data_IF_453363859236
#
_entry.id   IF_453363859236
#
_cell.length_a   1.000
_cell.length_b   1.000
_cell.length_c   1.000
_cell.angle_alpha   90.00
_cell.angle_beta   90.00
_cell.angle_gamma   90.00
#
_symmetry.space_group_name_H-M   'P 1'
#
loop_
_entity.id
_entity.type
_entity.pdbx_description
1 polymer ?
#
# COMPACT_ATOMS: atom_id res chain seq x y z
N UNK A 1 0.40 24.30 -25.07
CA UNK A 1 0.12 23.70 -23.45
C UNK A 1 1.21 22.28 -23.11
N UNK A 2 1.33 22.31 -21.91
CA UNK A 2 2.14 21.46 -21.85
C UNK A 2 1.28 19.92 -21.65
N UNK A 3 2.03 18.81 -21.40
CA UNK A 3 1.16 17.51 -20.99
C UNK A 3 1.47 16.93 -19.90
N UNK A 4 0.85 16.73 -18.81
CA UNK A 4 1.17 16.39 -17.13
C UNK A 4 0.86 15.00 -17.64
N UNK A 5 1.51 13.93 -17.26
CA UNK A 5 0.93 12.18 -17.13
C UNK A 5 1.11 12.45 -15.58
N UNK A 6 -0.02 11.92 -14.79
CA UNK A 6 0.35 11.20 -13.62
C UNK A 6 0.07 9.34 -13.43
N UNK A 7 0.81 8.73 -13.21
CA UNK A 7 1.02 7.46 -13.56
C UNK A 7 0.97 6.75 -11.95
N UNK A 8 -0.32 6.31 -11.51
CA UNK A 8 -1.08 5.70 -10.14
C UNK A 8 -1.19 4.16 -10.03
N UNK A 9 -0.62 4.03 -9.50
CA UNK A 9 0.27 2.38 -8.34
C UNK A 9 -0.94 2.20 -7.59
N UNK A 10 -0.58 2.08 -6.21
CA UNK A 10 -1.01 1.72 -5.08
C UNK A 10 -0.83 3.23 -4.57
N UNK A 11 -2.25 3.99 -4.91
CA UNK A 11 -2.00 5.44 -4.47
C UNK A 11 -3.53 5.84 -5.34
N UNK A 12 -4.64 4.88 -5.49
CA UNK A 12 -6.12 5.29 -5.99
C UNK A 12 -6.92 6.19 -5.11
N UNK A 13 -6.36 7.48 -4.88
CA UNK A 13 -7.30 8.61 -4.50
C UNK A 13 -6.82 10.04 -5.19
N UNK A 14 -8.23 10.59 -4.99
CA UNK A 14 -7.48 12.21 -5.20
C UNK A 14 -7.45 13.58 -4.24
N UNK A 15 -7.57 12.50 -3.11
CA UNK A 15 -7.57 13.80 -2.08
C UNK A 15 -5.68 13.25 -1.18
N UNK A 16 -5.06 14.14 -0.96
CA UNK A 16 -3.84 13.52 -0.31
C UNK A 16 -2.58 12.77 -1.16
N UNK A 17 -3.02 13.29 -2.67
CA UNK A 17 -1.94 12.30 -3.69
C UNK A 17 -0.94 13.60 -4.05
N UNK A 18 0.41 13.16 -4.08
CA UNK A 18 1.16 14.14 -3.66
C UNK A 18 1.37 14.41 -5.49
N UNK A 19 1.86 13.45 -6.25
CA UNK A 19 1.96 12.87 -7.62
C UNK A 19 0.99 13.84 -8.46
N UNK A 20 -0.43 13.76 -8.00
CA UNK A 20 -1.89 14.44 -8.57
C UNK A 20 -1.43 15.96 -8.19
N UNK A 21 -1.27 16.20 -6.80
CA UNK A 21 -1.78 17.47 -6.83
C UNK A 21 -0.40 18.12 -7.30
N UNK A 22 0.91 17.59 -7.17
CA UNK A 22 1.95 18.96 -8.11
C UNK A 22 1.81 18.29 -10.00
N UNK A 23 1.15 17.55 -10.22
CA UNK A 23 0.65 17.51 -12.10
C UNK A 23 -0.45 18.34 -11.79
N UNK A 24 -1.41 18.80 -11.45
CA UNK A 24 -2.34 20.04 -11.24
C UNK A 24 -2.03 21.11 -11.13
N UNK A 25 -0.70 21.75 -10.62
CA UNK A 25 -0.58 22.90 -9.95
C UNK A 25 -0.33 23.94 -11.05
N UNK A 26 0.08 23.53 -12.37
CA UNK A 26 -0.60 24.31 -13.58
C UNK A 26 -1.61 24.46 -14.12
N UNK A 27 -2.63 25.67 -14.42
CA UNK A 27 -3.96 25.48 -14.50
C UNK A 27 -3.73 25.26 -16.16
N UNK A 28 -2.90 25.77 -16.73
CA UNK A 28 -2.74 25.82 -18.42
C UNK A 28 -2.21 24.24 -18.58
N UNK A 29 -1.77 23.60 -18.12
CA UNK A 29 -1.48 21.97 -18.75
C UNK A 29 -2.63 21.23 -18.63
N UNK A 30 -2.46 19.83 -19.34
CA UNK A 30 -3.62 19.35 -19.78
C UNK A 30 -2.69 18.04 -19.08
N UNK A 31 -3.16 17.67 -18.28
CA UNK A 31 -3.44 16.35 -17.15
C UNK A 31 -4.05 15.38 -17.55
N UNK A 32 -3.10 14.09 -17.99
CA UNK A 32 -3.94 12.97 -18.27
C UNK A 32 -3.39 11.96 -16.86
N UNK A 33 -4.27 10.68 -16.30
CA UNK A 33 -3.39 9.59 -15.52
C UNK A 33 -3.62 8.49 -16.49
N UNK A 34 -3.07 7.36 -16.03
CA UNK A 34 -2.55 6.46 -16.47
C UNK A 34 -2.56 5.57 -15.18
N UNK A 35 -3.40 4.35 -15.40
CA UNK A 35 -2.94 2.89 -14.42
C UNK A 35 -2.20 1.75 -15.29
N UNK A 36 -1.66 1.22 -15.12
CA UNK A 36 -1.01 -0.12 -16.07
C UNK A 36 -1.26 -1.18 -14.99
N UNK A 37 -2.00 -2.40 -15.28
CA UNK A 37 -1.96 -3.60 -14.97
C UNK A 37 -0.69 -4.51 -15.05
N UNK A 38 -0.27 -4.94 -14.47
CA UNK A 38 0.96 -6.28 -14.91
C UNK A 38 0.63 -7.80 -14.37
N UNK A 39 -0.70 -8.08 -14.68
CA UNK A 39 -0.75 -9.59 -14.28
C UNK A 39 0.11 -10.61 -13.71
N UNK A 40 0.52 -10.94 -15.10
CA UNK A 40 2.22 -11.83 -14.80
C UNK A 40 2.83 -11.62 -13.37
N UNK A 41 3.02 -9.80 -13.11
CA UNK A 41 4.14 -9.74 -11.86
C UNK A 41 3.11 -9.81 -10.49
N UNK A 42 1.60 -9.96 -11.17
CA UNK A 42 1.05 -9.80 -9.87
C UNK A 42 1.22 -11.55 -9.51
N UNK A 43 1.39 -12.56 -10.65
CA UNK A 43 0.95 -13.79 -10.19
C UNK A 43 2.54 -14.13 -9.65
N UNK A 44 3.72 -13.85 -10.03
CA UNK A 44 5.08 -14.26 -9.57
C UNK A 44 5.02 -13.83 -7.94
N UNK A 45 4.35 -12.80 -7.81
CA UNK A 45 4.36 -12.09 -6.04
C UNK A 45 2.71 -12.79 -5.74
N UNK A 46 2.80 -14.09 -6.06
CA UNK A 46 1.37 -14.49 -4.99
C UNK A 46 0.06 -13.55 -4.44
N UNK A 47 -0.40 -12.31 -5.60
CA UNK A 47 -1.48 -11.44 -5.29
C UNK A 47 -2.48 -11.89 -5.03
N UNK A 48 -3.47 -12.24 -4.24
CA UNK A 48 -4.68 -12.19 -3.95
C UNK A 48 -5.35 -11.91 -4.98
N UNK A 49 -6.63 -13.00 -5.39
CA UNK A 49 -7.45 -12.66 -6.08
C UNK A 49 -8.60 -12.07 -5.99
N UNK A 50 -8.96 -11.49 -4.68
CA UNK A 50 -9.81 -10.89 -3.53
C UNK A 50 -9.11 -9.38 -3.31
N UNK A 51 -8.02 -9.10 -3.43
CA UNK A 51 -7.02 -8.09 -4.01
C UNK A 51 -7.03 -7.71 -5.43
N UNK A 52 -7.06 -7.90 -6.37
CA UNK A 52 -7.04 -7.38 -7.17
C UNK A 52 -8.77 -7.31 -7.86
N UNK A 53 -9.55 -7.88 -7.18
CA UNK A 53 -11.31 -7.84 -7.44
C UNK A 53 -11.39 -6.24 -6.80
N UNK A 54 -10.65 -6.00 -5.64
CA UNK A 54 -10.97 -5.05 -4.86
C UNK A 54 -9.41 -3.67 -5.34
N UNK A 55 -8.62 -3.93 -5.56
CA UNK A 55 -8.12 -2.91 -6.78
C UNK A 55 -9.04 -2.39 -8.16
N UNK A 56 -9.51 -3.27 -8.82
CA UNK A 56 -10.31 -2.81 -10.00
C UNK A 56 -11.54 -2.17 -9.43
N UNK A 57 -12.45 -2.18 -8.41
CA UNK A 57 -13.10 -1.62 -7.30
C UNK A 57 -12.98 -0.23 -7.32
N UNK A 58 -11.85 0.00 -7.00
CA UNK A 58 -11.24 1.21 -5.91
C UNK A 58 -10.51 2.03 -7.29
N UNK A 59 -10.19 1.22 -8.71
CA UNK A 59 -9.56 1.88 -9.84
C UNK A 59 -11.04 2.75 -10.33
N UNK A 60 -12.26 1.79 -10.79
CA UNK A 60 -13.40 1.98 -11.07
C UNK A 60 -13.97 3.46 -10.25
N UNK A 61 -13.13 3.80 -9.19
CA UNK A 61 -13.93 5.13 -8.38
C UNK A 61 -13.02 5.99 -8.33
N UNK A 62 -11.56 5.64 -8.49
CA UNK A 62 -10.58 6.37 -8.85
C UNK A 62 -10.81 7.17 -10.61
N UNK A 63 -11.40 6.53 -11.49
CA UNK A 63 -11.87 6.95 -12.71
C UNK A 63 -12.54 7.59 -12.71
N UNK A 64 -14.04 7.41 -12.15
CA UNK A 64 -15.09 8.37 -11.89
C UNK A 64 -14.63 9.76 -11.32
N UNK A 65 -14.00 9.68 -10.07
CA UNK A 65 -13.41 11.05 -9.19
C UNK A 65 -12.64 11.82 -10.00
N UNK A 66 -11.72 11.42 -11.03
CA UNK A 66 -11.13 12.06 -11.51
C UNK A 66 -11.42 12.62 -12.90
N UNK A 67 -12.57 11.99 -13.55
CA UNK A 67 -13.78 12.39 -14.71
C UNK A 67 -14.71 13.38 -14.27
N UNK A 68 -14.72 13.96 -13.33
CA UNK A 68 -15.33 14.67 -12.36
C UNK A 68 -14.79 16.36 -12.02
N UNK A 69 -13.19 15.61 -12.25
CA UNK A 69 -12.29 16.96 -12.49
C UNK A 69 -12.21 17.20 -13.54
N UNK A 70 -11.75 16.71 -14.55
CA UNK A 70 -11.56 16.77 -16.36
C UNK A 70 -10.52 16.31 -15.99
N UNK A 71 -10.07 15.25 -15.97
CA UNK A 71 -8.90 14.82 -15.71
C UNK A 71 -8.96 12.93 -16.01
N UNK A 72 -8.86 12.40 -18.05
CA UNK A 72 -9.33 11.55 -18.43
C UNK A 72 -7.97 10.44 -17.75
N UNK A 73 -8.58 8.89 -17.25
CA UNK A 73 -8.00 7.56 -16.80
C UNK A 73 -7.74 6.97 -17.87
N UNK A 74 -6.71 6.87 -18.68
CA UNK A 74 -6.11 5.96 -19.65
C UNK A 74 -6.04 4.59 -18.60
N UNK A 75 -6.06 3.05 -19.55
CA UNK A 75 -5.99 2.03 -18.37
C UNK A 75 -5.54 1.34 -19.47
N UNK A 76 -4.59 0.29 -19.40
CA UNK A 76 -3.55 -0.43 -20.24
C UNK A 76 -3.03 -1.24 -19.04
N UNK A 77 -2.98 -3.27 -20.14
CA UNK A 77 -2.71 -4.08 -19.52
C UNK A 77 -1.15 -4.29 -19.86
N UNK A 78 -0.41 -4.75 -19.17
CA UNK A 78 1.16 -5.22 -19.24
C UNK A 78 1.40 -6.77 -19.14
N UNK A 79 2.03 -7.44 -19.44
CA UNK A 79 2.49 -8.98 -18.95
C UNK A 79 3.41 -8.38 -17.62
N UNK A 80 4.18 -7.56 -17.94
CA UNK A 80 5.11 -7.62 -16.32
C UNK A 80 5.70 -6.17 -16.67
N UNK A 81 6.37 -5.66 -15.63
CA UNK A 81 7.05 -4.65 -15.54
C UNK A 81 7.70 -3.81 -16.69
N UNK A 82 8.92 -5.11 -17.12
CA UNK A 82 9.59 -4.76 -18.58
C UNK A 82 9.05 -4.39 -19.70
N UNK A 83 7.75 -4.48 -19.84
CA UNK A 83 6.09 -4.60 -20.91
C UNK A 83 6.37 -3.00 -20.59
N UNK A 84 6.19 -2.95 -19.32
CA UNK A 84 5.02 -1.59 -19.10
C UNK A 84 6.10 -0.42 -18.81
N UNK A 85 7.52 -0.66 -19.10
CA UNK A 85 8.25 0.59 -18.86
C UNK A 85 8.52 0.63 -20.51
N UNK A 86 8.42 -0.06 -21.11
CA UNK A 86 8.43 0.37 -22.92
C UNK A 86 7.16 0.46 -23.68
N UNK A 87 6.31 -0.08 -23.06
CA UNK A 87 4.33 0.44 -23.42
C UNK A 87 4.41 2.06 -22.51
N UNK A 88 4.90 2.62 -21.86
CA UNK A 88 4.36 3.74 -21.22
C UNK A 88 5.87 4.91 -21.97
N UNK A 89 6.73 4.31 -22.27
CA UNK A 89 7.81 5.33 -22.98
C UNK A 89 7.13 5.62 -24.44
N UNK A 90 6.44 4.31 -24.73
CA UNK A 90 5.42 4.91 -26.13
C UNK A 90 4.59 5.76 -26.35
N UNK A 91 4.01 5.56 -24.77
CA UNK A 91 2.86 5.91 -24.61
C UNK A 91 3.05 7.84 -24.59
N UNK A 92 3.78 8.19 -23.56
CA UNK A 92 4.41 9.17 -23.25
C UNK A 92 4.83 10.11 -24.96
N UNK A 93 5.84 9.62 -25.46
CA UNK A 93 5.47 10.08 -26.98
C UNK A 93 4.06 10.45 -27.87
N UNK A 94 3.32 9.32 -27.95
CA UNK A 94 2.35 9.60 -28.49
C UNK A 94 1.15 10.66 -27.71
N UNK A 95 1.78 10.66 -26.65
CA UNK A 95 0.60 12.02 -26.12
C UNK A 95 1.40 13.18 -25.67
N UNK A 96 2.66 13.10 -26.03
CA UNK A 96 3.15 14.10 -26.28
C UNK A 96 3.50 14.72 -24.88
N UNK A 97 4.07 13.99 -23.70
CA UNK A 97 4.00 14.34 -23.07
C UNK A 97 5.31 14.97 -22.31
N UNK A 98 5.31 16.13 -21.56
CA UNK A 98 6.22 17.15 -21.05
C UNK A 98 6.71 16.74 -19.22
N UNK A 99 5.96 16.16 -18.69
CA UNK A 99 6.36 15.82 -17.21
C UNK A 99 5.41 14.67 -16.47
N UNK A 100 6.35 13.56 -16.39
CA UNK A 100 5.42 12.37 -15.63
C UNK A 100 5.71 12.49 -14.30
N UNK A 101 4.58 12.40 -13.57
CA UNK A 101 4.27 12.57 -11.67
C UNK A 101 4.26 10.89 -11.53
N UNK A 102 4.61 10.49 -10.37
CA UNK A 102 4.45 9.51 -9.72
C UNK A 102 4.81 9.29 -8.45
N UNK A 103 3.86 8.55 -7.20
CA UNK A 103 4.32 8.68 -6.05
C UNK A 103 5.24 7.49 -6.24
N UNK A 104 6.20 6.99 -5.14
CA UNK A 104 7.23 6.21 -4.82
C UNK A 104 6.60 4.88 -4.34
N UNK A 105 7.12 3.66 -4.97
CA UNK A 105 7.23 2.49 -4.29
C UNK A 105 8.52 1.93 -4.15
N UNK A 106 8.69 1.15 -2.84
CA UNK A 106 9.56 1.12 -2.04
C UNK A 106 10.28 -0.87 -1.55
N UNK A 107 9.28 -1.36 -2.42
CA UNK A 107 9.72 -2.66 -2.81
C UNK A 107 10.67 -2.47 -4.10
N UNK A 108 11.88 -3.59 -3.47
CA UNK A 108 12.95 -3.78 -4.70
C UNK A 108 12.77 -3.33 -6.12
N UNK A 109 11.34 -4.85 -7.00
CA UNK A 109 11.23 -4.64 -8.33
C UNK A 109 10.46 -3.22 -9.05
N UNK A 110 9.77 -3.14 -7.81
CA UNK A 110 9.02 -1.53 -8.29
C UNK A 110 9.84 -0.13 -8.29
N UNK A 111 11.26 -0.11 -7.62
CA UNK A 111 12.19 0.22 -7.38
C UNK A 111 13.14 0.24 -8.55
N UNK A 112 13.35 -1.06 -9.18
CA UNK A 112 13.93 -1.26 -10.52
C UNK A 112 13.26 -0.68 -11.57
N UNK A 113 11.87 -1.18 -12.00
CA UNK A 113 11.49 -0.52 -12.84
C UNK A 113 11.08 0.91 -12.88
N UNK A 114 10.91 1.77 -11.89
CA UNK A 114 10.69 3.44 -12.06
C UNK A 114 12.65 3.90 -12.10
N UNK A 115 13.57 3.19 -11.81
CA UNK A 115 15.02 3.26 -11.70
C UNK A 115 15.20 3.48 -13.37
N UNK A 116 14.97 1.92 -13.92
CA UNK A 116 14.84 1.77 -15.47
C UNK A 116 14.02 2.86 -16.66
N UNK A 117 12.52 3.00 -16.07
CA UNK A 117 11.93 3.91 -17.05
C UNK A 117 12.30 5.59 -17.00
N UNK A 118 13.09 5.74 -15.63
CA UNK A 118 13.48 7.09 -16.04
C UNK A 118 14.85 7.04 -16.32
N UNK A 119 15.48 6.19 -16.25
CA UNK A 119 17.16 6.45 -17.28
C UNK A 119 16.62 6.16 -18.36
N UNK A 120 15.61 5.44 -18.79
CA UNK A 120 15.12 5.28 -20.61
C UNK A 120 14.41 6.31 -20.83
N UNK A 121 13.72 7.46 -20.65
CA UNK A 121 13.15 8.27 -20.68
C UNK A 121 14.16 9.73 -20.78
N UNK A 122 15.56 9.90 -19.97
CA UNK A 122 16.44 10.27 -19.86
C UNK A 122 17.22 10.06 -21.33
N UNK A 123 17.72 8.52 -21.08
CA UNK A 123 18.37 8.40 -22.76
C UNK A 123 17.78 9.13 -24.13
N UNK A 124 16.56 9.95 -24.03
CA UNK A 124 15.99 10.38 -25.23
C UNK A 124 15.94 11.55 -25.64
N UNK A 125 17.33 12.43 -24.42
CA UNK A 125 17.32 13.40 -24.97
C UNK A 125 18.32 13.84 -26.02
N UNK A 126 18.66 13.69 -27.15
CA UNK A 126 19.26 13.46 -28.09
C UNK A 126 18.14 13.41 -29.23
N UNK A 127 16.72 12.82 -28.93
CA UNK A 127 15.56 12.83 -30.26
C UNK A 127 14.71 14.16 -29.95
N UNK A 128 15.00 16.02 -29.03
CA UNK A 128 14.12 16.38 -29.51
C UNK A 128 13.16 16.99 -27.98
N UNK A 129 12.74 15.80 -27.36
CA UNK A 129 11.38 16.19 -26.53
C UNK A 129 12.13 15.41 -25.16
N UNK A 130 12.50 16.09 -24.43
CA UNK A 130 12.42 15.65 -22.61
C UNK A 130 12.04 15.71 -22.12
N UNK A 131 11.80 14.49 -21.41
CA UNK A 131 10.56 14.25 -20.28
C UNK A 131 11.33 14.48 -18.86
N UNK A 132 10.92 15.26 -17.81
CA UNK A 132 10.68 15.49 -16.55
C UNK A 132 10.09 14.38 -15.65
N UNK A 133 10.83 14.21 -15.19
CA UNK A 133 10.47 12.80 -14.02
C UNK A 133 10.16 13.49 -12.19
N UNK A 134 8.53 13.16 -11.91
CA UNK A 134 8.82 13.98 -10.51
C UNK A 134 8.43 12.70 -9.70
N UNK A 135 9.12 12.24 -8.53
CA UNK A 135 8.97 11.24 -7.44
C UNK A 135 8.64 11.56 -6.00
N UNK A 136 7.41 11.16 -5.46
CA UNK A 136 7.33 11.65 -4.08
C UNK A 136 7.13 10.43 -3.38
N UNK A 137 7.45 10.72 -2.13
CA UNK A 137 7.21 9.66 -1.01
C UNK A 137 5.67 10.26 -0.42
N UNK A 138 5.16 9.59 -0.91
CA UNK A 138 3.15 9.70 -0.56
C UNK A 138 3.26 8.61 0.11
N UNK A 139 3.29 7.23 0.09
CA UNK A 139 3.23 6.36 0.91
C UNK A 139 3.27 6.00 2.53
N UNK A 140 3.69 6.87 3.08
CA UNK A 140 4.57 7.08 4.11
C UNK A 140 4.77 8.47 4.82
N UNK A 141 4.47 8.72 6.24
CA UNK A 141 4.61 10.31 6.94
C UNK A 141 6.32 10.38 6.60
N UNK A 142 6.98 9.45 6.72
CA UNK A 142 8.37 10.11 6.70
C UNK A 142 9.18 9.33 5.98
N UNK A 143 10.11 9.62 4.75
CA UNK A 143 10.50 9.21 3.74
C UNK A 143 11.30 8.00 4.44
N UNK A 144 11.63 7.15 3.56
CA UNK A 144 12.90 5.91 4.31
C UNK A 144 14.20 6.40 4.17
N UNK A 145 15.11 6.28 4.98
CA UNK A 145 16.28 6.53 5.04
C UNK A 145 16.20 7.94 5.75
N UNK A 146 15.47 8.39 6.24
CA UNK A 146 15.38 9.89 7.25
C UNK A 146 15.23 9.66 8.69
N UNK A 147 15.15 8.19 8.92
CA UNK A 147 14.63 8.41 10.79
C UNK A 147 16.27 7.06 10.78
N UNK A 148 17.63 7.74 10.98
CA UNK A 148 18.88 6.62 11.13
C UNK A 148 18.80 6.70 12.79
N UNK A 149 19.83 5.96 13.16
CA UNK A 149 21.03 6.01 14.33
C UNK A 149 22.02 6.88 14.66
N UNK A 150 22.87 7.12 15.21
CA UNK A 150 23.89 8.16 15.65
C UNK A 150 24.83 7.68 14.56
N UNK A 151 25.05 6.51 14.05
CA UNK A 151 25.66 6.36 12.92
C UNK A 151 25.45 5.88 11.53
N UNK A 152 24.11 6.76 11.29
CA UNK A 152 23.55 6.53 10.13
C UNK A 152 23.04 5.37 9.28
N UNK A 153 22.74 4.32 10.54
CA UNK A 153 22.09 3.14 9.87
C UNK A 153 20.55 3.02 10.63
N UNK A 154 20.15 1.96 9.38
CA UNK A 154 18.96 1.65 9.87
C UNK A 154 18.46 0.91 11.18
N UNK A 155 18.00 1.71 12.52
CA UNK A 155 16.91 1.20 13.46
C UNK A 155 16.61 -0.53 13.46
N UNK A 156 17.50 -1.61 13.87
CA UNK A 156 16.91 -3.10 13.72
C UNK A 156 15.50 -3.80 14.92
N UNK A 157 15.18 -2.85 15.63
CA UNK A 157 14.44 -2.95 16.77
C UNK A 157 13.25 -1.25 16.74
N UNK A 158 12.46 -1.80 16.82
CA UNK A 158 11.21 -1.24 17.08
C UNK A 158 11.29 0.10 17.68
N UNK A 159 11.34 -0.09 19.11
CA UNK A 159 11.02 0.84 20.42
C UNK A 159 11.70 1.90 19.98
N UNK A 160 13.53 1.58 19.48
CA UNK A 160 14.38 2.83 19.25
C UNK A 160 13.90 3.59 18.30
N UNK A 161 13.27 3.14 17.07
CA UNK A 161 13.20 3.26 15.97
C UNK A 161 11.79 4.40 16.15
N UNK A 162 10.79 4.18 17.57
CA UNK A 162 9.84 4.85 17.29
C UNK A 162 9.64 6.27 17.52
N UNK A 163 10.84 5.92 19.02
CA UNK A 163 11.45 7.14 19.42
C UNK A 163 11.85 8.30 18.42
N UNK A 164 12.41 7.91 17.93
CA UNK A 164 13.36 8.74 16.89
C UNK A 164 12.64 9.20 15.88
N UNK A 165 11.58 8.59 14.85
CA UNK A 165 10.59 8.46 14.25
C UNK A 165 9.00 9.55 14.94
N UNK A 166 8.93 9.73 16.16
CA UNK A 166 8.26 10.45 16.73
C UNK A 166 8.57 12.36 17.00
N UNK A 167 9.92 12.09 17.51
CA UNK A 167 10.92 13.23 17.31
C UNK A 167 11.29 13.72 15.96
N UNK A 168 11.45 13.45 15.16
CA UNK A 168 11.58 13.92 13.69
C UNK A 168 10.25 14.16 13.11
N UNK A 169 8.92 13.15 13.31
CA UNK A 169 7.63 13.41 12.97
C UNK A 169 7.25 14.83 13.49
N UNK A 170 7.42 15.50 14.89
CA UNK A 170 7.28 16.84 15.58
C UNK A 170 7.88 17.83 14.64
N UNK A 171 8.93 17.51 14.14
CA UNK A 171 9.69 18.53 13.58
C UNK A 171 9.08 18.67 12.19
N UNK A 172 8.31 17.94 11.25
CA UNK A 172 7.69 17.76 10.22
C UNK A 172 6.47 18.15 9.96
N UNK A 173 6.23 18.74 8.57
CA UNK A 173 4.83 19.25 8.10
C UNK A 173 4.48 18.13 7.37
N UNK A 174 3.52 16.99 7.82
CA UNK A 174 2.71 15.91 7.69
C UNK A 174 1.46 16.59 7.34
N UNK A 175 1.72 17.72 6.32
CA UNK A 175 -0.44 18.36 6.03
C UNK A 175 -0.76 17.50 5.16
N UNK A 176 -1.88 17.20 4.97
CA UNK A 176 -2.41 16.84 3.60
C UNK A 176 -2.55 17.96 2.13
N UNK A 177 -2.29 17.55 1.09
CA UNK A 177 -2.82 17.99 0.10
C UNK A 177 -4.33 17.99 0.04
N UNK A 178 -5.07 18.96 -0.69
CA UNK A 178 -5.89 19.41 -1.28
C UNK A 178 -6.00 18.17 -2.43
N UNK A 179 -7.12 17.73 -3.16
CA UNK A 179 -8.08 17.10 -4.07
C UNK A 179 -7.96 18.32 -5.24
N UNK A 180 -7.22 17.96 -6.37
CA UNK A 180 -7.18 19.04 -7.76
C UNK A 180 -8.97 19.76 -7.93
N UNK A 181 -8.57 20.56 -8.06
CA UNK A 181 -9.59 21.84 -8.95
C UNK A 181 -10.17 20.99 -10.16
N UNK A 182 -11.75 21.40 -10.29
CA UNK A 182 -12.27 20.98 -11.41
C UNK A 182 -11.25 21.84 -12.60
N UNK A 183 -11.00 20.90 -13.63
CA UNK A 183 -10.36 21.91 -14.95
C UNK A 183 -11.06 22.27 -15.74
N UNK A 184 -11.19 23.26 -16.48
CA UNK A 184 -11.88 23.52 -17.67
C UNK A 184 -11.75 22.74 -19.03
N UNK A 185 -11.95 21.14 -19.16
CA UNK A 185 -11.77 20.48 -19.82
C UNK A 185 -12.88 20.18 -20.71
N UNK A 186 -13.32 19.60 -21.83
CA UNK A 186 -14.09 18.83 -22.59
C UNK A 186 -14.33 17.33 -21.12
N UNK A 187 -15.95 17.66 -21.08
CA UNK A 187 -16.20 16.61 -20.30
C UNK A 187 -16.08 15.16 -20.42
N UNK A 188 -15.48 14.59 -19.81
CA UNK A 188 -14.30 13.14 -19.58
C UNK A 188 -15.60 12.48 -19.27
N UNK A 189 -15.97 11.55 -20.42
CA UNK A 189 -16.81 10.07 -20.33
C UNK A 189 -16.02 8.84 -19.30
N UNK A 190 -15.84 8.62 -18.58
CA UNK A 190 -14.83 7.54 -18.59
C UNK A 190 -15.72 6.28 -18.83
N UNK A 191 -14.43 5.57 -19.47
CA UNK A 191 -15.00 4.47 -20.22
C UNK A 191 -14.89 3.28 -19.09
N UNK A 192 -15.93 2.14 -19.78
CA UNK A 192 -15.88 0.65 -18.87
C UNK A 192 -14.21 0.55 -18.68
N UNK A 193 -13.94 0.60 -17.39
CA UNK A 193 -12.44 -0.80 -17.48
C UNK A 193 -12.64 -1.97 -17.30
N UNK A 194 -12.08 -3.00 -18.54
CA UNK A 194 -11.93 -4.00 -18.46
C UNK A 194 -11.74 -4.76 -17.42
N UNK A 195 -12.15 -5.84 -16.95
CA UNK A 195 -11.61 -6.86 -16.04
C UNK A 195 -9.95 -7.35 -16.11
N UNK A 196 -9.08 -6.99 -15.46
CA UNK A 196 -7.94 -7.92 -15.26
C UNK A 196 -7.85 -9.30 -16.20
N UNK A 197 -6.78 -9.34 -16.48
CA UNK A 197 -6.25 -10.73 -17.19
C UNK A 197 -5.78 -11.55 -16.18
N UNK A 198 -6.45 -11.91 -14.93
CA UNK A 198 -5.91 -12.18 -13.64
C UNK A 198 -7.23 -12.60 -12.39
N UNK A 199 -6.88 -14.13 -11.91
CA UNK A 199 -7.95 -14.65 -11.14
C UNK A 199 -8.90 -13.43 -10.23
N UNK A 200 -10.13 -13.17 -10.27
CA UNK A 200 -10.81 -12.64 -8.99
C UNK A 200 -11.85 -12.98 -8.40
N UNK A 201 -11.75 -12.87 -7.35
CA UNK A 201 -12.77 -13.44 -6.05
C UNK A 201 -13.49 -12.26 -5.53
N UNK A 202 -14.63 -12.59 -5.80
CA UNK A 202 -16.04 -11.75 -4.81
C UNK A 202 -15.12 -10.79 -3.46
N UNK A 203 -15.27 -9.47 -3.51
CA UNK A 203 -15.18 -8.80 -1.90
C UNK A 203 -16.32 -8.56 -1.52
N UNK A 204 -16.53 -8.62 -0.27
CA UNK A 204 -18.07 -8.49 0.78
C UNK A 204 -17.64 -6.79 0.87
N UNK A 205 -18.71 -5.92 -0.14
CA UNK A 205 -18.57 -4.90 -0.25
C UNK A 205 -19.64 -4.38 0.76
N UNK A 206 -20.05 -4.98 1.88
CA UNK A 206 -20.24 -4.48 3.11
C UNK A 206 -19.45 -4.54 4.56
N UNK A 207 -18.72 -5.27 4.42
CA UNK A 207 -17.06 -5.49 5.03
C UNK A 207 -16.32 -4.14 4.44
N UNK A 208 -16.54 -4.44 3.24
CA UNK A 208 -14.71 -3.33 2.40
C UNK A 208 -15.52 -2.45 1.49
N UNK A 209 -16.09 -1.69 1.16
CA UNK A 209 -16.95 -0.69 0.20
C UNK A 209 -15.55 0.10 -0.25
N UNK A 210 -15.51 -0.39 -1.21
CA UNK A 210 -14.78 0.94 -2.16
C UNK A 210 -14.69 2.02 -2.32
N UNK A 211 -13.74 2.77 -2.52
CA UNK A 211 -13.67 3.75 -2.88
C UNK A 211 -13.18 4.66 -1.64
N UNK A 212 -12.63 6.63 -1.95
CA UNK A 212 -11.96 7.22 -0.89
C UNK A 212 -12.29 7.28 -0.33
N UNK A 213 -14.19 7.52 -0.34
CA UNK A 213 -15.10 8.56 0.54
C UNK A 213 -15.32 7.29 1.72
N UNK A 214 -15.79 6.23 1.28
CA UNK A 214 -15.82 4.78 1.97
C UNK A 214 -14.54 4.69 3.17
N UNK A 215 -13.38 4.90 2.82
CA UNK A 215 -12.63 5.04 3.66
C UNK A 215 -11.91 5.98 4.41
N UNK A 216 -12.80 7.36 3.84
CA UNK A 216 -12.47 8.26 5.22
C UNK A 216 -13.66 8.35 5.88
N UNK A 217 -14.91 7.86 5.37
CA UNK A 217 -15.56 7.79 6.64
C UNK A 217 -15.74 6.22 7.46
N UNK A 218 -15.07 5.63 7.19
CA UNK A 218 -14.48 4.17 8.05
C UNK A 218 -13.66 4.87 9.13
N UNK A 219 -12.19 5.90 8.40
CA UNK A 219 -11.18 6.36 9.21
C UNK A 219 -12.18 7.45 10.63
N UNK A 220 -13.22 8.37 9.64
CA UNK A 220 -13.76 9.30 10.77
C UNK A 220 -14.14 8.80 11.90
N UNK A 221 -15.21 7.72 11.62
CA UNK A 221 -15.97 6.24 12.57
C UNK A 221 -15.16 6.02 13.40
N UNK A 222 -13.89 5.77 13.22
CA UNK A 222 -13.08 4.96 13.85
C UNK A 222 -12.00 5.95 15.01
N UNK A 223 -12.20 6.89 14.73
CA UNK A 223 -11.36 8.29 14.68
C UNK A 223 -12.47 8.44 16.28
N UNK A 224 -13.74 9.20 16.14
CA UNK A 224 -14.39 9.50 17.05
C UNK A 224 -14.68 8.53 17.75
N UNK A 225 -15.61 7.02 17.84
CA UNK A 225 -16.56 6.33 18.08
C UNK A 225 -15.41 5.26 18.81
N UNK A 226 -14.19 4.22 18.22
CA UNK A 226 -13.55 3.36 18.80
C UNK A 226 -12.28 3.57 19.44
N UNK A 227 -11.33 5.13 18.82
CA UNK A 227 -9.80 4.79 18.54
C UNK A 227 -9.58 5.18 20.41
N UNK A 228 -10.52 5.61 21.42
CA UNK A 228 -9.83 5.63 22.91
C UNK A 228 -9.93 4.17 23.46
N UNK A 229 -11.10 3.48 23.11
CA UNK A 229 -10.81 1.68 23.74
C UNK A 229 -9.93 1.21 23.03
N UNK A 230 -9.25 1.52 21.78
CA UNK A 230 -8.05 0.82 21.19
C UNK A 230 -7.56 0.09 21.81
N UNK A 231 -6.33 0.74 23.14
CA UNK A 231 -5.81 -0.02 23.65
C UNK A 231 -5.97 -1.61 24.61
N UNK A 232 -7.48 -1.34 24.57
CA UNK A 232 -7.73 -2.50 25.55
C UNK A 232 -8.25 -3.76 24.47
N UNK A 233 -8.96 -3.18 23.22
CA UNK A 233 -9.62 -4.16 22.57
C UNK A 233 -9.03 -4.60 21.55
N UNK A 234 -8.00 -3.52 20.81
CA UNK A 234 -7.30 -4.04 19.56
C UNK A 234 -6.64 -5.69 20.02
N UNK A 235 -6.15 -6.38 21.10
CA UNK A 235 -6.36 -7.57 21.59
C UNK A 235 -7.19 -8.74 21.67
N UNK A 236 -8.50 -8.39 21.32
CA UNK A 236 -9.44 -9.17 21.76
C UNK A 236 -10.37 -9.59 20.06
N UNK A 237 -9.59 -10.42 19.53
CA UNK A 237 -10.64 -10.79 18.08
C UNK A 237 -11.77 -11.12 18.12
N UNK A 238 -12.59 -11.02 19.26
CA UNK A 238 -13.92 -11.36 19.18
C UNK A 238 -14.94 -9.89 19.35
N UNK A 239 -14.40 -8.72 19.18
CA UNK A 239 -14.69 -7.51 19.73
C UNK A 239 -14.25 -6.51 18.44
N UNK A 240 -15.27 -5.86 17.76
CA UNK A 240 -14.82 -5.12 16.72
C UNK A 240 -14.37 -3.81 17.10
N UNK A 241 -13.18 -4.11 17.52
CA UNK A 241 -12.22 -3.22 18.34
C UNK A 241 -10.91 -2.45 17.38
N UNK A 242 -10.96 -2.44 16.24
CA UNK A 242 -10.02 -2.19 15.07
C UNK A 242 -10.58 -1.42 13.79
N UNK A 243 -9.58 -0.91 13.24
CA UNK A 243 -10.25 0.07 12.56
C UNK A 243 -10.54 -0.72 10.87
N UNK A 244 -9.74 -1.68 10.75
CA UNK A 244 -9.84 -2.50 9.46
C UNK A 244 -9.60 -1.78 7.94
N UNK A 245 -8.85 -0.82 8.59
CA UNK A 245 -8.22 0.19 7.15
C UNK A 245 -7.19 -0.46 6.53
N UNK A 246 -6.71 -1.67 7.48
CA UNK A 246 -5.40 -2.15 6.21
C UNK A 246 -5.85 -2.52 4.69
N UNK A 247 -7.05 -2.72 4.11
CA UNK A 247 -7.05 -2.59 2.70
C UNK A 247 -6.88 -1.67 1.84
N UNK A 248 -7.39 -0.43 2.50
CA UNK A 248 -7.28 1.12 1.54
C UNK A 248 -5.90 1.57 1.73
N UNK A 249 -4.93 1.29 2.82
CA UNK A 249 -3.75 1.38 3.27
C UNK A 249 -2.83 0.76 1.81
N UNK A 250 -2.71 -0.58 2.06
CA UNK A 250 -2.29 -1.35 1.11
C UNK A 250 -2.41 -1.02 -0.49
N UNK A 251 -3.44 -0.51 -1.05
CA UNK A 251 -3.87 0.04 -2.47
C UNK A 251 -3.76 1.75 -2.50
N UNK A 252 -3.15 2.49 -1.05
CA UNK A 252 -2.91 3.60 -1.02
C UNK A 252 -4.42 4.45 -1.65
N UNK A 253 -6.09 4.27 -0.99
CA UNK A 253 -6.90 4.47 -1.15
C UNK A 253 -7.05 5.59 0.14
N UNK A 254 -6.01 5.41 0.92
CA UNK A 254 -6.44 6.19 1.83
C UNK A 254 -4.52 6.51 2.22
N UNK A 255 -4.67 7.17 3.22
CA UNK A 255 -3.19 7.72 2.68
C UNK A 255 -2.75 7.73 4.44
N UNK A 256 -1.16 7.24 5.11
CA UNK A 256 -0.91 8.08 6.20
C UNK A 256 -0.77 9.12 6.61
N UNK A 257 -1.29 10.07 6.07
CA UNK A 257 -1.09 11.46 6.35
C UNK A 257 -2.51 11.62 6.44
N UNK A 258 -3.27 11.18 6.24
CA UNK A 258 -4.59 11.33 6.33
C UNK A 258 -5.27 10.74 7.72
N UNK A 259 -4.60 9.34 7.75
CA UNK A 259 -5.23 8.94 9.33
C UNK A 259 -4.12 9.55 10.31
N UNK A 260 -2.65 9.74 10.34
CA UNK A 260 -1.86 10.95 11.00
C UNK A 260 -3.41 12.07 11.33
N UNK A 261 -3.42 12.81 10.28
CA UNK A 261 -4.10 14.18 10.35
C UNK A 261 -5.47 14.38 11.26
N UNK A 262 -6.19 13.30 10.85
CA UNK A 262 -7.78 12.49 11.25
C UNK A 262 -7.65 12.58 13.01
N UNK A 263 -6.57 11.70 13.26
CA UNK A 263 -6.39 11.11 14.50
C UNK A 263 -5.54 12.79 15.93
N UNK A 264 -4.95 13.63 15.33
CA UNK A 264 -4.83 14.79 15.73
C UNK A 264 -6.07 15.62 15.69
N UNK A 265 -6.70 15.41 14.42
CA UNK A 265 -7.59 16.10 14.69
C UNK A 265 -9.05 16.25 15.76
N UNK A 266 -8.99 14.87 15.88
CA UNK A 266 -9.95 13.96 17.32
C UNK A 266 -8.69 14.19 18.73
N UNK A 267 -7.59 14.06 18.38
CA UNK A 267 -6.72 13.93 19.42
C UNK A 267 -5.69 14.91 19.66
N UNK A 268 -5.58 16.25 20.16
CA UNK A 268 -5.08 17.36 20.00
C UNK A 268 -3.35 17.44 20.69
N UNK A 269 -3.47 16.77 21.67
CA UNK A 269 -2.35 16.12 22.65
C UNK A 269 -1.87 15.03 22.20
N UNK A 270 -1.97 14.21 21.12
CA UNK A 270 -1.79 12.84 21.09
C UNK A 270 0.23 12.80 20.90
N UNK A 271 0.75 13.56 20.62
CA UNK A 271 2.26 13.75 20.74
C UNK A 271 3.00 13.61 22.28
N UNK A 272 1.90 14.77 22.97
CA UNK A 272 2.73 15.03 24.44
C UNK A 272 2.05 13.50 25.21
N UNK A 273 0.73 13.19 24.95
CA UNK A 273 0.44 11.91 25.86
C UNK A 273 0.69 10.76 25.24
N UNK A 274 1.52 9.88 25.39
CA UNK A 274 1.75 8.39 25.14
C UNK A 274 1.03 7.65 25.29
N UNK A 275 0.42 7.11 26.56
CA UNK A 275 -0.92 6.47 26.91
C UNK A 275 -2.17 6.80 26.23
N UNK A 276 -2.78 5.77 26.36
CA UNK A 276 -4.41 5.83 25.87
C UNK A 276 -4.44 4.85 24.16
N UNK A 277 -5.49 5.22 24.11
CA UNK A 277 -6.18 3.99 22.34
C UNK A 277 -5.26 4.71 21.10
N UNK A 278 -5.68 6.34 21.09
CA UNK A 278 -4.84 6.74 20.24
C UNK A 278 -4.01 6.63 19.80
N UNK A 279 -2.96 7.08 20.59
CA UNK A 279 -1.26 6.77 20.45
C UNK A 279 -0.99 5.43 20.49
N UNK A 280 -1.64 4.75 20.92
CA UNK A 280 -1.62 3.11 20.92
C UNK A 280 -1.88 2.62 19.48
N UNK A 281 -2.86 3.26 18.78
CA UNK A 281 -3.41 3.34 16.85
C UNK A 281 -1.99 4.06 16.47
N UNK A 282 -1.39 4.78 16.65
CA UNK A 282 -0.46 5.57 15.75
C UNK A 282 0.67 4.57 16.10
N UNK A 283 0.48 4.19 16.94
CA UNK A 283 2.16 3.11 17.22
C UNK A 283 1.64 2.03 15.79
N UNK A 284 0.28 1.63 15.54
CA UNK A 284 0.50 0.59 14.38
C UNK A 284 0.54 1.35 12.97
N UNK A 285 0.47 2.66 13.02
CA UNK A 285 0.90 3.08 11.65
C UNK A 285 2.65 3.36 11.48
N UNK A 286 3.05 3.83 12.31
CA UNK A 286 4.76 3.73 12.79
C UNK A 286 4.96 1.86 12.86
N UNK A 287 5.14 1.31 13.19
CA UNK A 287 4.99 -0.14 13.03
C UNK A 287 5.28 -0.35 11.76
N UNK A 288 3.96 0.13 10.33
CA UNK A 288 3.95 -0.04 9.05
C UNK A 288 4.90 0.85 8.51
N UNK A 289 5.48 2.16 8.81
CA UNK A 289 6.34 2.78 8.59
C UNK A 289 8.06 2.55 8.71
N UNK A 290 8.04 1.71 10.08
CA UNK A 290 8.92 0.88 10.73
C UNK A 290 9.62 -0.57 9.43
N UNK A 291 8.51 -1.03 8.89
CA UNK A 291 8.71 -1.90 8.16
C UNK A 291 9.22 -1.51 6.59
N UNK A 292 8.19 -0.57 6.24
CA UNK A 292 8.92 -0.12 5.32
C UNK A 292 10.30 0.89 4.94
N UNK A 293 10.76 1.65 6.04
CA UNK A 293 12.46 1.57 6.27
C UNK A 293 12.96 0.45 6.27
N UNK A 294 12.56 -0.45 6.66
CA UNK A 294 13.50 -1.59 6.81
C UNK A 294 13.66 -2.46 5.48
N UNK A 295 12.34 -2.42 5.02
CA UNK A 295 12.58 -3.24 3.16
C UNK A 295 13.54 -2.05 2.74
N UNK A 296 13.42 -0.56 2.80
CA UNK A 296 14.43 -0.01 1.70
C UNK A 296 15.93 -0.16 2.41
N UNK A 297 16.01 -0.70 3.19
CA UNK A 297 17.44 -0.40 4.24
C UNK A 297 17.93 -1.97 3.80
N UNK A 298 17.05 -2.89 4.06
CA UNK A 298 17.46 -4.60 3.69
C UNK A 298 16.66 -5.08 2.36
N UNK A 299 17.01 -4.41 1.10
CA UNK A 299 16.36 -4.98 -0.08
C UNK A 299 16.51 -6.43 -0.20
N UNK A 300 17.18 -7.27 0.40
CA UNK A 300 17.08 -8.48 0.51
C UNK A 300 16.01 -9.46 1.13
N UNK A 301 15.26 -8.51 1.72
CA UNK A 301 13.87 -8.98 2.22
C UNK A 301 12.61 -9.08 1.19
N UNK A 302 12.68 -8.36 0.39
CA UNK A 302 12.21 -8.63 -1.07
C UNK A 302 12.11 -9.65 -1.91
N UNK A 303 13.58 -10.63 -1.39
CA UNK A 303 13.70 -11.79 -2.01
C UNK A 303 13.82 -13.02 -1.18
N UNK A 304 12.83 -13.10 -0.41
CA UNK A 304 12.30 -14.21 0.69
C UNK A 304 13.95 -14.38 1.33
N UNK A 305 14.77 -13.56 1.79
CA UNK A 305 15.70 -14.03 2.57
C UNK A 305 14.85 -13.60 4.03
N UNK A 306 15.64 -14.27 5.19
CA UNK A 306 15.59 -13.95 5.98
C UNK A 306 16.55 -12.63 6.46
N UNK A 307 15.49 -12.08 8.15
CA UNK A 307 16.20 -10.38 8.17
C UNK A 307 17.49 -10.72 8.92
N UNK A 308 17.43 -11.98 9.50
CA UNK A 308 18.78 -12.93 10.37
C UNK A 308 19.46 -13.53 9.86
N UNK A 309 20.90 -13.59 9.11
CA UNK A 309 21.05 -14.66 8.19
C UNK A 309 21.26 -16.12 8.76
N UNK A 310 21.83 -16.03 9.74
CA UNK A 310 21.45 -17.82 10.14
C UNK A 310 21.08 -18.44 10.30
N UNK A 311 19.13 -17.97 10.29
CA UNK A 311 18.18 -18.32 10.60
C UNK A 311 17.73 -19.25 8.83
N UNK A 312 18.32 -18.61 7.58
CA UNK A 312 18.33 -19.44 6.35
C UNK A 312 18.93 -21.15 6.79
N UNK A 313 19.95 -21.05 7.97
CA UNK A 313 20.23 -22.88 8.47
C UNK A 313 19.24 -23.44 8.93
N UNK A 314 18.17 -23.38 9.44
CA UNK A 314 16.87 -23.67 9.84
C UNK A 314 16.57 -24.73 9.35
N UNK A 315 16.36 -25.80 9.82
CA UNK A 315 15.61 -27.19 9.26
C UNK A 315 14.55 -27.70 9.32
N UNK A 316 13.73 -27.18 8.22
CA UNK A 316 12.05 -27.28 8.50
C UNK A 316 11.57 -28.58 8.20
N UNK A 317 10.24 -28.60 8.99
CA UNK A 317 9.31 -29.85 8.57
C UNK A 317 8.66 -29.81 7.55
N UNK A 318 8.78 -30.87 6.48
CA UNK A 318 8.31 -30.92 5.27
C UNK A 318 6.97 -31.89 5.10
N UNK A 319 6.17 -31.42 6.20
CA UNK A 319 4.90 -31.94 6.45
C UNK A 319 3.34 -31.22 5.43
N UNK A 320 3.46 -31.49 4.20
CA UNK A 320 2.19 -31.31 3.65
C UNK A 320 1.07 -31.82 4.19
N UNK A 321 0.64 -32.50 4.68
CA UNK A 321 -0.62 -32.89 5.32
C UNK A 321 -0.39 -31.57 6.60
N UNK A 322 0.39 -31.55 7.75
CA UNK A 322 0.22 -30.54 8.48
C UNK A 322 -0.03 -29.18 7.75
N UNK A 323 0.68 -28.96 6.74
CA UNK A 323 0.70 -27.28 5.99
C UNK A 323 -0.85 -27.56 5.30
N UNK A 324 -1.27 -28.48 4.49
CA UNK A 324 -3.13 -28.26 4.16
C UNK A 324 -3.90 -28.09 6.04
N UNK A 325 -3.54 -28.68 6.56
CA UNK A 325 -4.49 -28.71 7.53
C UNK A 325 -4.23 -27.00 8.35
N UNK A 326 -3.17 -26.41 8.21
CA UNK A 326 -3.29 -25.20 8.99
C UNK A 326 -3.81 -24.19 8.16
N UNK A 327 -3.83 -24.22 6.36
CA UNK A 327 -4.47 -23.75 5.51
C UNK A 327 -5.87 -23.66 5.60
N UNK A 328 -6.20 -24.69 5.80
CA UNK A 328 -7.90 -24.85 5.61
C UNK A 328 -8.43 -24.84 7.37
N UNK A 329 -7.46 -24.34 8.17
CA UNK A 329 -8.45 -24.20 9.43
C UNK A 329 -9.04 -25.61 9.83
N UNK A 330 -8.10 -26.40 9.90
CA UNK A 330 -8.20 -27.91 10.53
C UNK A 330 -6.88 -28.41 11.28
N UNK A 331 -6.78 -27.50 12.14
CA UNK A 331 -4.95 -28.34 12.80
C UNK A 331 -5.76 -29.07 14.53
N UNK A 332 -6.94 -28.81 14.67
CA UNK A 332 -7.42 -28.80 16.10
C UNK A 332 -7.05 -27.52 17.32
N UNK A 333 -6.56 -26.89 16.64
CA UNK A 333 -6.63 -25.78 17.91
C UNK A 333 -7.52 -24.56 17.17
N UNK A 334 -8.74 -24.49 17.90
CA UNK A 334 -9.73 -23.54 17.38
C UNK A 334 -10.00 -21.90 17.31
N UNK A 335 -8.08 -21.24 17.91
CA UNK A 335 -8.04 -20.06 17.73
C UNK A 335 -7.08 -19.76 16.44
N UNK A 336 -6.48 -20.71 16.16
CA UNK A 336 -5.85 -20.91 14.93
C UNK A 336 -6.58 -21.35 13.61
N UNK A 337 -7.46 -22.52 13.94
CA UNK A 337 -8.94 -22.57 13.42
C UNK A 337 -9.29 -21.69 12.44
N UNK A 338 -9.77 -20.82 13.69
CA UNK A 338 -10.78 -19.51 13.73
C UNK A 338 -10.06 -18.43 12.37
N UNK A 339 -9.13 -18.13 12.75
CA UNK A 339 -7.90 -17.43 12.38
C UNK A 339 -7.84 -17.61 10.54
N UNK A 340 -7.75 -18.96 10.10
CA UNK A 340 -7.56 -19.06 9.28
C UNK A 340 -8.88 -19.14 8.32
N UNK A 341 -10.02 -19.94 8.79
CA UNK A 341 -10.93 -19.66 8.01
C UNK A 341 -11.74 -18.19 7.73
N UNK A 342 -11.57 -17.41 9.02
CA UNK A 342 -11.86 -15.72 8.72
C UNK A 342 -11.19 -15.48 7.11
N UNK A 343 -9.52 -15.52 7.13
CA UNK A 343 -8.46 -14.98 6.12
C UNK A 343 -9.54 -15.75 4.95
N UNK A 344 -9.73 -17.34 4.98
CA UNK A 344 -10.09 -17.80 3.41
C UNK A 344 -11.61 -17.56 3.26
N UNK A 345 -12.30 -17.00 4.19
CA UNK A 345 -13.66 -16.71 3.85
C UNK A 345 -14.05 -15.19 3.39
N UNK A 346 -13.22 -14.16 4.10
CA UNK A 346 -13.56 -12.78 3.72
C UNK A 346 -12.06 -12.12 3.20
N UNK A 347 -10.51 -12.98 3.17
CA UNK A 347 -9.47 -12.01 2.66
C UNK A 347 -9.08 -11.34 3.51
N UNK A 348 -9.37 -11.24 5.03
CA UNK A 348 -9.01 -10.26 5.96
C UNK A 348 -9.14 -11.20 7.23
N UNK A 349 -7.88 -11.29 8.07
CA UNK A 349 -7.56 -11.56 9.80
C UNK A 349 -7.11 -10.48 10.53
N UNK A 350 -7.76 -10.64 11.79
CA UNK A 350 -7.50 -9.80 12.77
C UNK A 350 -5.87 -9.95 12.90
N UNK A 351 -5.36 -8.61 13.23
CA UNK A 351 -3.80 -8.79 13.57
C UNK A 351 -3.32 -9.73 14.40
N UNK A 352 -3.56 -9.91 15.81
CA UNK A 352 -3.15 -10.82 17.08
C UNK A 352 -3.50 -12.24 16.00
N UNK A 353 -4.85 -12.45 15.35
CA UNK A 353 -4.54 -13.72 15.04
C UNK A 353 -3.79 -14.19 13.87
N UNK A 354 -2.76 -13.11 13.07
CA UNK A 354 -2.22 -13.04 12.08
C UNK A 354 -1.06 -13.74 12.79
N UNK A 355 -0.56 -12.97 14.07
CA UNK A 355 0.85 -13.48 15.26
C UNK A 355 0.65 -14.74 15.52
N UNK A 356 -0.74 -14.92 15.71
CA UNK A 356 -0.76 -16.52 16.71
C UNK A 356 -1.03 -17.80 15.08
N UNK A 357 -1.85 -17.31 14.41
CA UNK A 357 -1.38 -18.94 13.30
C UNK A 357 0.08 -18.78 12.35
N UNK A 358 0.58 -17.52 12.31
CA UNK A 358 1.90 -17.94 11.88
C UNK A 358 2.97 -18.61 12.59
N UNK A 359 2.96 -17.50 14.10
CA UNK A 359 3.54 -18.26 15.09
C UNK A 359 3.34 -20.06 15.27
N UNK A 360 2.34 -20.68 14.86
CA UNK A 360 2.32 -21.68 15.38
C UNK A 360 2.81 -22.64 14.04
N UNK A 361 2.47 -21.78 12.69
CA UNK A 361 3.22 -22.67 11.40
C UNK A 361 4.79 -22.81 12.06
N UNK A 362 5.24 -21.60 12.43
CA UNK A 362 6.98 -22.02 12.06
C UNK A 362 7.36 -22.40 13.75
N UNK A 363 6.82 -22.22 14.70
CA UNK A 363 7.13 -22.60 16.11
C UNK A 363 6.37 -24.16 16.53
N UNK A 364 5.57 -24.13 16.32
CA UNK A 364 4.79 -25.06 16.69
C UNK A 364 5.11 -26.42 15.60
N UNK A 365 4.34 -25.96 14.02
CA UNK A 365 4.62 -26.99 13.38
C UNK A 365 6.60 -27.35 12.78
N UNK A 366 6.61 -26.47 12.83
CA UNK A 366 8.57 -26.19 12.30
C UNK A 366 8.30 -26.26 11.15
N UNK A 367 7.46 -25.74 10.14
CA UNK A 367 7.22 -25.30 8.61
C UNK A 367 8.05 -24.09 8.02
N UNK A 368 8.38 -23.98 7.36
CA UNK A 368 9.15 -22.58 7.40
C UNK A 368 8.33 -21.64 6.64
N UNK A 369 8.56 -20.25 7.17
CA UNK A 369 8.13 -19.48 7.26
C UNK A 369 7.40 -18.63 6.08
N UNK A 370 7.90 -19.06 4.67
CA UNK A 370 8.13 -18.77 3.53
C UNK A 370 6.83 -19.82 2.58
N UNK A 371 6.19 -20.59 3.29
CA UNK A 371 5.32 -21.36 2.75
C UNK A 371 3.84 -20.26 3.62
N UNK A 372 4.03 -19.65 4.46
CA UNK A 372 2.79 -19.05 5.33
C UNK A 372 2.77 -17.85 4.98
N UNK A 373 3.82 -17.24 4.60
CA UNK A 373 4.03 -15.79 3.75
C UNK A 373 3.38 -15.85 2.00
N UNK A 374 3.44 -17.03 1.54
CA UNK A 374 2.90 -17.22 0.63
C UNK A 374 1.53 -17.19 0.14
N UNK A 375 0.97 -17.98 0.93
CA UNK A 375 -0.15 -18.60 1.43
C UNK A 375 -1.20 -17.23 1.99
N UNK A 376 -0.25 -16.25 3.03
CA UNK A 376 -1.06 -14.85 3.01
C UNK A 376 -1.61 -13.93 2.63
N UNK A 377 0.00 -13.98 1.68
CA UNK A 377 -0.46 -13.00 0.42
C UNK A 377 -1.50 -13.48 -0.73
N UNK A 378 -1.47 -15.04 -0.71
CA UNK A 378 -2.44 -15.58 -1.82
C UNK A 378 -3.94 -15.22 -1.24
N UNK A 379 -3.94 -14.89 -0.20
CA UNK A 379 -5.35 -14.99 0.28
C UNK A 379 -6.04 -13.55 1.00
N UNK A 380 -4.88 -12.50 1.33
CA UNK A 380 -5.36 -11.12 2.10
C UNK A 380 -5.87 -10.21 0.94
N UNK A 381 -6.57 -9.99 0.97
CA UNK A 381 -7.16 -8.33 0.55
C UNK A 381 -5.97 -7.32 1.04
N UNK A 382 -5.36 -6.94 2.02
CA UNK A 382 -4.56 -6.32 2.21
C UNK A 382 -3.35 -7.02 1.93
N UNK A 383 -2.78 -7.61 0.98
CA UNK A 383 -1.60 -7.95 1.21
C UNK A 383 -0.55 -6.90 1.02
N UNK A 384 0.26 -6.62 1.82
CA UNK A 384 1.57 -5.75 1.48
C UNK A 384 2.83 -6.42 1.49
N UNK A 385 3.73 -6.50 1.16
CA UNK A 385 5.18 -7.25 1.52
C UNK A 385 6.04 -6.30 2.95
N UNK A 386 5.44 -5.04 2.85
CA UNK A 386 6.37 -4.57 4.07
C UNK A 386 5.61 -4.65 5.19
N UNK A 387 4.47 -5.00 5.22
CA UNK A 387 3.32 -4.76 6.31
C UNK A 387 2.47 -5.90 7.04
#
# INVERSE_FOLDING_TARGET
>A
MATHLIWFRNDLRITDNLALHAACQDPQATVIALFIATPAQWAAHDMAPRQAAFLLQNLQQLQHALAIRGIPLHYHQCDDFQDSIIWLDDFCQQQQVDALFFNQQYELNEQLRDGALVTRLNHRQGAGHTITCHRFDDSVLLPPGSVLTGNNEMYKVFTPFRRAFIQRLMMSECRCVPAPKMRDSVAVMPLPLLPFDYPQQPVDNQLFPAGEEAALQRLRSFCREQVQDYQLQRDLPAVAGTSCLSPYLALGVLSPRQCFNRLLAECPALLENTDGGAFTWLNELIWREFYRHLLVAYPRLCRHRPFIDWTDGVIWNHSEQQLIAWQQGRTGYPIVDAAMRQLNETGWMHNRLRMISASFLVKDLLIDWRHGERYFMSQLLDGDLAA
#
